data_IF_393150298512
#
_entry.id   IF_393150298512
#
_cell.length_a   1.000
_cell.length_b   1.000
_cell.length_c   1.000
_cell.angle_alpha   90.00
_cell.angle_beta   90.00
_cell.angle_gamma   90.00
#
_symmetry.space_group_name_H-M   'P 1'
#
loop_
_entity.id
_entity.type
_entity.pdbx_description
1 polymer ?
#
# COMPACT_ATOMS: atom_id res chain seq x y z
N UNK A 1 10.08 -9.14 -14.42
CA UNK A 1 9.21 -7.93 -14.38
C UNK A 1 9.45 -6.57 -15.57
N UNK A 2 8.97 -6.00 -16.65
CA UNK A 2 9.51 -4.83 -17.60
C UNK A 2 8.89 -4.28 -16.63
N UNK A 3 9.54 -2.68 -16.31
CA UNK A 3 9.05 -1.96 -15.30
C UNK A 3 8.57 -0.68 -16.79
N UNK A 4 7.24 -1.11 -17.51
CA UNK A 4 7.02 -0.10 -18.10
C UNK A 4 6.49 1.25 -17.61
N UNK A 5 6.90 2.37 -18.21
CA UNK A 5 6.39 3.85 -17.86
C UNK A 5 4.75 3.98 -18.40
N UNK A 6 3.94 3.90 -17.53
CA UNK A 6 2.40 3.60 -18.19
C UNK A 6 2.61 5.54 -18.08
N UNK A 7 2.05 5.82 -18.97
CA UNK A 7 2.25 7.52 -19.51
C UNK A 7 0.69 8.07 -18.43
N UNK A 8 0.46 9.27 -17.63
CA UNK A 8 0.32 9.75 -16.77
C UNK A 8 -1.64 9.71 -17.31
N UNK A 9 -2.27 9.86 -17.12
CA UNK A 9 -3.70 9.91 -17.44
C UNK A 9 -3.66 11.47 -17.60
N UNK A 10 -4.75 12.07 -18.87
CA UNK A 10 -4.45 13.84 -19.31
C UNK A 10 -4.88 14.28 -18.48
N UNK A 11 -4.45 15.63 -17.61
CA UNK A 11 -4.98 16.57 -16.66
C UNK A 11 -4.58 16.38 -15.38
N UNK A 12 -4.17 14.76 -15.30
CA UNK A 12 -3.53 14.34 -14.04
C UNK A 12 -2.49 15.05 -13.17
N UNK A 13 -1.59 15.60 -13.96
CA UNK A 13 -0.59 16.60 -13.37
C UNK A 13 -1.29 18.04 -13.00
N UNK A 14 -2.37 18.38 -13.46
CA UNK A 14 -3.35 19.91 -13.48
C UNK A 14 -3.71 19.80 -11.70
N UNK A 15 -4.42 18.18 -11.40
CA UNK A 15 -5.10 18.23 -10.08
C UNK A 15 -4.55 18.94 -8.91
N UNK A 16 -4.95 19.38 -7.79
CA UNK A 16 -4.45 19.84 -6.95
C UNK A 16 -3.78 18.28 -5.77
N UNK A 17 -2.74 18.65 -5.09
CA UNK A 17 -2.13 16.85 -4.41
C UNK A 17 -2.77 16.26 -3.72
N UNK A 18 -4.01 17.37 -3.44
CA UNK A 18 -5.12 16.35 -2.67
C UNK A 18 -6.22 15.67 -3.04
N UNK A 19 -6.28 15.74 -4.91
CA UNK A 19 -7.21 15.33 -5.64
C UNK A 19 -6.35 14.20 -6.65
N UNK A 20 -4.91 14.38 -6.72
CA UNK A 20 -4.26 13.52 -7.06
C UNK A 20 -4.29 12.10 -6.05
N UNK A 21 -4.03 12.35 -5.04
CA UNK A 21 -4.08 11.20 -4.38
C UNK A 21 -5.40 10.43 -3.74
N UNK A 22 -6.27 11.60 -4.30
CA UNK A 22 -7.72 10.94 -4.19
C UNK A 22 -7.99 10.03 -5.51
N UNK A 23 -7.74 10.22 -6.41
CA UNK A 23 -7.64 9.64 -7.50
C UNK A 23 -6.71 8.15 -7.70
N UNK A 24 -5.79 8.15 -6.98
CA UNK A 24 -5.03 7.03 -6.83
C UNK A 24 -6.18 5.81 -5.92
N UNK A 25 -6.61 7.26 -5.05
CA UNK A 25 -7.68 6.03 -4.19
C UNK A 25 -8.59 5.22 -4.87
N UNK A 26 -8.91 6.48 -5.92
CA UNK A 26 -10.32 5.68 -6.66
C UNK A 26 -9.66 4.59 -6.89
N UNK A 27 -8.99 4.62 -8.19
CA UNK A 27 -8.48 3.20 -8.93
C UNK A 27 -8.17 2.29 -7.79
N UNK A 28 -7.53 2.55 -6.89
CA UNK A 28 -7.17 1.38 -5.89
C UNK A 28 -8.16 0.65 -5.23
N UNK A 29 -9.25 1.31 -5.12
CA UNK A 29 -10.88 1.07 -4.70
C UNK A 29 -11.18 0.26 -5.99
N UNK A 30 -11.46 0.78 -6.96
CA UNK A 30 -11.83 -0.27 -8.28
C UNK A 30 -11.09 -1.31 -7.84
N UNK A 31 -9.31 -1.30 -8.71
CA UNK A 31 -9.00 -2.64 -8.48
C UNK A 31 -9.09 -3.58 -7.42
N UNK A 32 -9.56 -2.89 -6.27
CA UNK A 32 -9.78 -4.33 -4.86
C UNK A 32 -11.14 -4.91 -5.26
N UNK A 33 -12.11 -4.21 -6.04
CA UNK A 33 -13.53 -4.62 -6.66
C UNK A 33 -13.42 -5.88 -6.97
N UNK A 34 -12.54 -6.32 -7.50
CA UNK A 34 -12.25 -7.28 -7.85
C UNK A 34 -11.03 -8.22 -7.20
N UNK A 35 -10.81 -8.46 -5.97
CA UNK A 35 -9.60 -9.10 -5.33
C UNK A 35 -9.05 -9.80 -5.66
N UNK A 36 -9.91 -10.78 -6.94
CA UNK A 36 -9.01 -12.19 -7.28
C UNK A 36 -8.27 -12.02 -8.80
N UNK A 37 -8.48 -11.00 -9.26
CA UNK A 37 -7.70 -10.31 -10.61
C UNK A 37 -6.53 -9.97 -9.70
N UNK A 38 -6.38 -9.31 -8.53
CA UNK A 38 -4.70 -8.87 -8.01
C UNK A 38 -4.08 -9.50 -8.05
N UNK A 39 -2.99 -9.45 -8.95
CA UNK A 39 -1.64 -10.34 -9.08
C UNK A 39 -0.86 -10.47 -7.98
N UNK A 40 -1.05 -11.28 -6.44
CA UNK A 40 -0.18 -11.59 -5.62
C UNK A 40 0.28 -12.56 -5.91
N UNK A 41 1.92 -12.23 -5.45
CA UNK A 41 2.93 -13.48 -5.60
C UNK A 41 2.90 -14.46 -4.27
N UNK A 42 2.99 -15.31 -4.77
CA UNK A 42 2.93 -16.41 -3.90
C UNK A 42 3.84 -16.12 -2.42
N UNK A 43 4.85 -15.70 -2.86
CA UNK A 43 6.17 -15.40 -1.82
C UNK A 43 5.48 -14.30 -1.08
N UNK A 44 4.91 -13.09 -1.52
CA UNK A 44 4.09 -12.04 -0.64
C UNK A 44 3.33 -12.70 0.50
N UNK A 45 2.70 -13.66 -0.32
CA UNK A 45 1.36 -14.29 0.90
C UNK A 45 2.10 -15.24 2.01
N UNK A 46 3.44 -16.42 1.16
CA UNK A 46 4.16 -16.51 2.31
C UNK A 46 4.66 -15.36 3.55
N UNK A 47 5.37 -14.61 2.99
CA UNK A 47 5.69 -13.46 3.69
C UNK A 47 4.58 -13.34 4.75
N UNK A 48 3.66 -12.44 4.41
CA UNK A 48 2.28 -12.05 5.48
C UNK A 48 1.96 -13.36 6.34
N UNK A 49 1.89 -14.47 6.09
CA UNK A 49 0.99 -15.44 6.35
C UNK A 49 2.40 -15.78 8.09
N UNK A 50 4.45 -15.77 7.30
CA UNK A 50 4.92 -15.90 8.22
C UNK A 50 5.25 -14.64 9.35
N UNK A 51 5.15 -13.63 8.90
CA UNK A 51 4.79 -12.47 9.63
C UNK A 51 3.39 -12.64 10.83
N UNK A 52 2.52 -12.59 10.28
CA UNK A 52 0.96 -13.04 11.10
C UNK A 52 1.13 -14.20 12.06
N UNK A 53 2.21 -15.72 12.13
CA UNK A 53 2.40 -16.43 12.74
C UNK A 53 3.13 -16.33 13.60
N UNK A 54 4.13 -15.26 13.56
CA UNK A 54 5.61 -14.29 14.72
C UNK A 54 4.79 -13.50 15.17
N UNK A 55 3.74 -12.88 14.79
CA UNK A 55 3.01 -11.79 15.47
C UNK A 55 2.13 -12.72 17.03
N UNK A 56 1.54 -13.90 16.13
CA UNK A 56 0.66 -14.76 17.23
C UNK A 56 1.52 -15.12 18.33
N UNK A 57 2.90 -15.99 18.27
CA UNK A 57 3.72 -16.29 18.93
C UNK A 57 4.13 -15.46 19.90
N UNK A 58 4.23 -13.92 19.62
CA UNK A 58 4.83 -12.73 20.50
C UNK A 58 4.25 -11.71 19.84
N UNK A 59 2.88 -11.68 20.64
CA UNK A 59 2.47 -10.24 19.75
C UNK A 59 2.96 -9.06 20.35
N UNK A 60 4.02 -8.55 21.75
CA UNK A 60 4.85 -7.77 22.23
C UNK A 60 5.39 -7.19 21.28
N UNK A 61 6.11 -7.67 19.93
CA UNK A 61 6.90 -7.21 19.38
C UNK A 61 6.59 -6.23 18.03
N UNK A 62 5.03 -6.25 18.13
CA UNK A 62 4.39 -5.55 16.74
C UNK A 62 4.18 -4.42 17.73
N UNK A 63 4.34 -3.31 16.72
CA UNK A 63 4.06 -1.90 17.01
C UNK A 63 2.55 -1.69 16.46
N UNK A 64 1.88 -0.89 16.39
CA UNK A 64 0.52 -0.21 16.41
C UNK A 64 0.67 0.65 14.46
N UNK A 65 0.06 0.41 13.66
CA UNK A 65 0.74 1.41 12.69
C UNK A 65 0.62 2.54 12.83
N UNK A 66 -0.50 3.13 13.44
CA UNK A 66 -0.45 4.65 13.80
C UNK A 66 0.75 4.71 14.47
N UNK A 67 1.58 4.60 15.91
CA UNK A 67 2.68 4.70 15.86
C UNK A 67 3.63 4.55 15.13
N UNK A 68 3.89 3.72 13.85
CA UNK A 68 4.90 4.05 13.11
C UNK A 68 4.66 5.06 12.17
N UNK A 69 3.17 5.19 11.97
CA UNK A 69 3.20 6.31 11.10
C UNK A 69 4.04 7.69 11.78
N UNK A 70 3.10 7.58 13.18
CA UNK A 70 3.53 9.44 13.79
C UNK A 70 5.18 9.11 14.19
N UNK A 71 5.53 8.07 14.26
CA UNK A 71 7.20 8.01 14.34
C UNK A 71 8.00 8.49 12.58
N UNK A 72 7.79 8.01 11.37
CA UNK A 72 8.01 8.83 10.17
C UNK A 72 7.90 10.00 10.21
N UNK A 73 6.60 10.46 10.19
CA UNK A 73 5.84 11.71 10.20
C UNK A 73 6.47 12.62 11.09
N UNK A 74 7.69 12.38 12.04
CA UNK A 74 8.46 13.01 12.47
C UNK A 74 9.31 12.95 12.28
N UNK A 75 10.05 11.93 11.92
CA UNK A 75 11.52 11.90 11.10
C UNK A 75 11.78 12.71 9.71
N UNK A 76 10.43 13.13 9.29
CA UNK A 76 10.47 13.81 8.12
C UNK A 76 10.07 15.57 7.98
N UNK A 77 10.92 15.76 9.45
CA UNK A 77 10.77 17.37 9.43
C UNK A 77 12.14 17.81 10.76
#
# INVERSE_FOLDING_TARGET
>A
MELRMIAEPAGFETLSKADQIRYVQDLWDRIIDSPGDVPVRESHVQLAASRLSAFRLDPTHARPATEVIDRLSSKAR
#
